data_IF_980574174124
#
_entry.id   IF_980574174124
#
_cell.length_a   1.000
_cell.length_b   1.000
_cell.length_c   1.000
_cell.angle_alpha   90.00
_cell.angle_beta   90.00
_cell.angle_gamma   90.00
#
_symmetry.space_group_name_H-M   'P 1'
#
loop_
_entity.id
_entity.type
_entity.pdbx_description
1 polymer ?
#
# COMPACT_ATOMS: atom_id res chain seq x y z
N UNK A 1 -5.96 64.37 8.49
CA UNK A 1 -6.04 64.00 6.72
C UNK A 1 -5.29 62.60 7.36
N UNK A 2 -5.84 61.55 7.49
CA UNK A 2 -5.19 60.72 7.95
C UNK A 2 -5.38 59.46 6.79
N UNK A 3 -4.21 58.81 6.52
CA UNK A 3 -4.28 58.27 4.91
C UNK A 3 -3.90 56.70 5.68
N UNK A 4 -5.00 55.83 5.58
CA UNK A 4 -5.51 54.18 5.94
C UNK A 4 -4.96 54.05 4.78
N UNK A 5 -3.78 53.23 4.44
CA UNK A 5 -3.34 52.09 4.15
C UNK A 5 -4.12 50.72 4.28
N UNK A 6 -5.00 49.88 3.38
CA UNK A 6 -5.20 48.71 3.38
C UNK A 6 -4.30 48.07 2.96
N UNK A 7 -3.72 47.37 3.59
CA UNK A 7 -2.86 45.87 2.80
C UNK A 7 -3.47 45.37 2.72
N UNK A 8 -3.84 44.69 1.53
CA UNK A 8 -4.45 43.61 1.00
C UNK A 8 -3.45 42.20 0.99
N UNK A 9 -3.53 41.22 1.74
CA UNK A 9 -2.38 40.25 2.08
C UNK A 9 -3.30 38.79 1.54
N UNK A 10 -2.75 38.95 0.32
CA UNK A 10 -3.37 37.62 -1.09
C UNK A 10 -2.34 36.80 -0.15
N UNK A 11 -3.36 36.11 0.06
CA UNK A 11 -3.41 34.60 0.56
C UNK A 11 -3.01 33.58 -0.61
N UNK A 12 -1.69 33.64 -1.14
CA UNK A 12 -1.55 32.52 -2.16
C UNK A 12 -1.61 31.04 -2.15
N UNK A 13 -2.81 30.43 -1.87
CA UNK A 13 -3.33 29.31 -1.58
C UNK A 13 -2.53 28.62 -2.61
N UNK A 14 -1.46 27.93 -2.90
CA UNK A 14 -1.06 27.38 -3.68
C UNK A 14 -1.60 25.63 -3.28
N UNK A 15 -2.64 25.31 -4.42
CA UNK A 15 -3.03 24.11 -4.31
C UNK A 15 -2.01 23.48 -5.15
N UNK A 16 -1.44 22.35 -4.36
CA UNK A 16 -0.86 21.51 -4.37
C UNK A 16 -1.85 20.54 -5.33
N UNK A 17 -1.44 20.53 -6.99
CA UNK A 17 -1.37 19.67 -7.78
C UNK A 17 -1.07 18.21 -7.23
N UNK A 18 -1.28 17.05 -6.97
CA UNK A 18 -0.95 15.94 -6.37
C UNK A 18 -1.23 15.40 -8.18
N UNK A 19 -0.56 14.88 -9.08
CA UNK A 19 -0.74 14.06 -9.46
C UNK A 19 -0.56 12.91 -9.29
N UNK A 20 -1.27 11.61 -9.39
CA UNK A 20 -1.51 10.30 -9.50
C UNK A 20 0.19 9.42 -9.95
N UNK A 21 0.33 9.03 -9.18
CA UNK A 21 1.72 8.21 -9.34
C UNK A 21 1.68 6.30 -9.67
N UNK A 22 2.70 6.20 -10.32
CA UNK A 22 2.60 4.53 -10.37
C UNK A 22 3.56 4.25 -9.57
N UNK A 23 3.84 2.83 -8.42
CA UNK A 23 5.04 2.41 -8.20
C UNK A 23 5.24 1.14 -8.49
N UNK A 24 6.39 0.46 -9.31
CA UNK A 24 6.56 -0.99 -9.73
C UNK A 24 7.07 -1.96 -8.44
N UNK A 25 6.73 -2.62 -8.10
CA UNK A 25 6.69 -3.76 -6.90
C UNK A 25 7.45 -4.89 -7.98
N UNK A 26 8.41 -5.53 -7.87
CA UNK A 26 9.06 -6.72 -8.41
C UNK A 26 8.51 -7.78 -7.73
N UNK A 27 8.38 -9.04 -8.33
CA UNK A 27 8.36 -10.35 -7.98
C UNK A 27 9.90 -10.93 -7.58
N UNK A 28 10.37 -10.99 -6.26
CA UNK A 28 12.06 -11.78 -6.38
C UNK A 28 12.52 -12.70 -6.41
N UNK A 29 13.48 -13.27 -6.69
CA UNK A 29 14.39 -14.77 -6.75
C UNK A 29 14.29 -15.43 -5.36
N UNK A 30 14.16 -14.17 -4.11
CA UNK A 30 13.91 -14.93 -2.99
C UNK A 30 12.64 -15.14 -2.37
N UNK A 31 11.61 -15.16 -2.99
CA UNK A 31 10.45 -15.16 -2.82
C UNK A 31 10.04 -14.10 -1.59
N UNK A 32 9.93 -12.73 -2.34
CA UNK A 32 9.84 -11.69 -1.57
C UNK A 32 9.01 -10.38 -2.84
N UNK A 33 8.61 -9.44 -2.83
CA UNK A 33 8.33 -8.02 -3.31
C UNK A 33 9.16 -7.50 -3.23
N UNK A 34 9.71 -7.17 -4.02
CA UNK A 34 11.10 -5.73 -3.95
C UNK A 34 10.91 -4.24 -2.99
N UNK A 35 9.45 -4.13 -2.68
CA UNK A 35 8.90 -2.93 -1.85
C UNK A 35 7.71 -4.13 -0.78
N UNK A 36 8.07 -4.20 -0.02
CA UNK A 36 7.47 -5.20 1.06
C UNK A 36 6.35 -4.19 1.69
N UNK A 37 6.29 -2.63 1.99
CA UNK A 37 5.63 -2.04 2.33
C UNK A 37 5.42 -0.85 1.58
N UNK A 38 4.96 -0.44 0.84
CA UNK A 38 4.43 0.77 0.29
C UNK A 38 3.89 1.48 0.55
N UNK A 39 4.10 2.91 1.04
CA UNK A 39 3.53 4.09 1.20
C UNK A 39 2.98 5.01 -0.24
N UNK A 40 1.40 4.85 -0.55
CA UNK A 40 1.18 5.43 -1.33
C UNK A 40 -0.09 6.59 -1.27
N UNK A 41 -0.50 7.58 -1.94
CA UNK A 41 -1.42 8.19 -1.91
C UNK A 41 -2.87 8.12 -2.52
N UNK A 42 -3.97 8.29 -1.92
CA UNK A 42 -4.93 8.10 -2.49
C UNK A 42 -5.25 8.05 -3.92
N UNK A 43 -5.53 7.35 -4.99
CA UNK A 43 -5.42 7.53 -6.30
C UNK A 43 -4.13 6.79 -7.18
N UNK A 44 -3.15 7.04 -6.14
CA UNK A 44 -2.00 6.09 -6.69
C UNK A 44 -2.56 4.35 -7.27
N UNK A 45 -1.64 3.85 -8.58
CA UNK A 45 -1.46 2.88 -8.99
C UNK A 45 -0.02 1.91 -8.25
N UNK A 46 0.01 0.67 -8.34
CA UNK A 46 1.26 0.00 -7.98
C UNK A 46 0.93 -1.30 -9.25
N UNK A 47 1.83 -1.78 -9.52
CA UNK A 47 2.16 -2.54 -10.55
C UNK A 47 3.19 -3.91 -10.20
N UNK A 48 2.30 -4.55 -10.12
CA UNK A 48 3.11 -6.06 -10.08
C UNK A 48 3.90 -6.61 -11.35
N UNK A 49 5.76 -6.72 -11.64
CA UNK A 49 5.88 -7.42 -12.40
C UNK A 49 6.68 -9.17 -11.87
N UNK A 50 6.54 -9.91 -12.99
CA UNK A 50 6.56 -10.99 -12.52
C UNK A 50 8.57 -11.53 -13.40
N UNK A 51 8.93 -10.82 -12.83
CA UNK A 51 10.55 -10.57 -13.09
C UNK A 51 11.25 -12.37 -12.65
N UNK A 52 10.19 -12.75 -11.65
CA UNK A 52 10.44 -14.27 -11.31
C UNK A 52 9.46 -14.79 -10.82
N UNK A 53 9.19 -16.51 -11.92
CA UNK A 53 8.67 -16.96 -11.89
C UNK A 53 8.24 -17.33 -10.19
N UNK A 54 6.74 -17.74 -10.77
CA UNK A 54 5.89 -18.89 -9.74
C UNK A 54 5.11 -17.89 -8.66
N UNK A 55 5.49 -16.65 -9.07
CA UNK A 55 4.57 -15.92 -7.81
C UNK A 55 3.74 -14.88 -8.58
N UNK A 56 2.35 -14.52 -6.96
CA UNK A 56 1.06 -13.91 -8.17
C UNK A 56 0.54 -12.69 -6.42
N UNK A 57 -0.28 -11.82 -6.78
CA UNK A 57 -0.67 -11.00 -5.81
C UNK A 57 -2.24 -11.70 -5.43
N UNK A 58 -2.33 -11.62 -3.95
CA UNK A 58 -3.31 -11.91 -3.56
C UNK A 58 -4.02 -11.51 -1.82
N UNK A 59 -4.75 -10.39 -2.38
CA UNK A 59 -5.44 -9.68 -1.30
C UNK A 59 -5.91 -10.45 -0.07
N UNK A 60 -5.67 -9.89 1.21
CA UNK A 60 -6.20 -10.53 2.51
C UNK A 60 -7.03 -9.83 3.22
N UNK A 61 -6.69 -9.00 2.93
CA UNK A 61 -7.41 -7.77 3.82
C UNK A 61 -6.98 -6.16 3.29
N UNK A 62 -8.11 -5.27 3.51
CA UNK A 62 -8.54 -3.70 3.35
C UNK A 62 -9.23 -3.22 3.81
N UNK A 63 -9.57 -1.98 3.62
CA UNK A 63 -10.30 -1.07 4.29
C UNK A 63 -11.91 -1.64 4.29
N UNK A 64 -12.12 -2.45 3.15
CA UNK A 64 -13.42 -2.69 2.59
C UNK A 64 -13.42 -4.48 2.59
N UNK A 65 -13.18 -5.40 3.17
CA UNK A 65 -13.31 -6.70 3.13
C UNK A 65 -14.21 -7.12 2.06
N UNK A 66 -14.73 -6.66 1.95
CA UNK A 66 -16.13 -7.18 0.93
C UNK A 66 -15.63 -6.57 -0.26
N UNK A 67 -15.08 -5.76 -0.59
CA UNK A 67 -14.57 -5.54 -2.02
C UNK A 67 -12.65 -5.19 -2.26
N UNK A 68 -12.24 -6.28 -1.86
CA UNK A 68 -10.56 -6.38 -2.11
C UNK A 68 -10.63 -6.66 -3.51
N UNK A 69 -9.40 -5.98 -4.49
CA UNK A 69 -9.30 -6.10 -5.42
C UNK A 69 -8.76 -7.82 -5.90
N UNK A 70 -9.11 -8.40 -7.07
CA UNK A 70 -8.94 -9.59 -7.39
C UNK A 70 -7.75 -10.06 -7.49
N UNK A 71 -7.88 -11.51 -6.89
CA UNK A 71 -6.47 -12.74 -7.33
C UNK A 71 -5.59 -12.20 -8.85
N UNK A 72 -4.46 -12.33 -8.64
CA UNK A 72 -3.69 -12.19 -9.92
C UNK A 72 -3.65 -13.85 -10.31
N UNK A 73 -3.30 -13.33 -11.50
CA UNK A 73 -2.77 -15.37 -12.02
C UNK A 73 -1.41 -15.07 -11.75
N UNK A 74 -0.62 -16.73 -11.61
CA UNK A 74 0.30 -16.92 -11.27
C UNK A 74 1.42 -16.55 -12.75
N UNK A 75 2.64 -15.75 -12.45
CA UNK A 75 3.49 -15.03 -13.52
C UNK A 75 2.76 -14.08 -13.98
N UNK A 76 1.72 -13.39 -13.60
CA UNK A 76 0.98 -12.06 -14.56
C UNK A 76 1.80 -11.15 -14.47
N UNK A 77 1.77 -10.21 -14.76
CA UNK A 77 1.60 -8.59 -14.83
C UNK A 77 0.17 -8.05 -14.23
N UNK A 78 0.16 -7.31 -12.99
CA UNK A 78 -0.82 -7.07 -11.88
C UNK A 78 -0.52 -5.50 -12.10
N UNK A 79 -1.59 -5.09 -11.65
CA UNK A 79 -2.45 -3.43 -11.63
C UNK A 79 -3.15 -3.08 -10.76
N UNK A 80 -3.21 -2.71 -9.71
CA UNK A 80 -4.30 -1.95 -8.82
C UNK A 80 -4.51 -0.41 -8.95
N UNK A 81 -5.33 0.14 -8.75
CA UNK A 81 -5.34 1.37 -8.32
C UNK A 81 -6.48 1.91 -7.51
N UNK A 82 -5.41 2.58 -6.10
CA UNK A 82 -6.25 2.19 -4.48
C UNK A 82 -6.70 3.84 -4.55
N UNK A 83 -8.30 3.64 -4.50
CA UNK A 83 -9.23 4.85 -4.87
C UNK A 83 -9.44 5.09 -2.69
N UNK A 84 -9.47 3.85 -1.84
CA UNK A 84 -9.54 3.89 -0.37
C UNK A 84 -8.78 3.99 0.22
N UNK A 85 -8.44 4.78 1.27
CA UNK A 85 -7.46 5.03 2.22
C UNK A 85 -7.59 3.75 3.08
N UNK A 86 -6.24 3.72 3.93
CA UNK A 86 -6.12 2.46 4.66
C UNK A 86 -5.12 1.32 4.29
N UNK A 87 -5.01 0.58 5.05
CA UNK A 87 -3.78 -0.64 4.97
C UNK A 87 -4.62 -1.77 3.87
N UNK A 88 -3.58 -1.79 3.68
CA UNK A 88 -3.93 -3.28 2.56
C UNK A 88 -2.97 -4.22 2.98
N UNK A 89 -3.32 -5.55 3.21
CA UNK A 89 -2.32 -6.46 3.18
C UNK A 89 -2.48 -8.07 2.13
N UNK A 90 -1.53 -8.07 1.31
CA UNK A 90 -1.62 -9.45 0.34
C UNK A 90 -0.27 -10.01 0.47
N UNK A 91 -0.64 -11.28 -0.02
CA UNK A 91 0.89 -11.91 -0.12
C UNK A 91 0.75 -12.98 -1.80
N UNK A 92 1.53 -13.12 -2.03
CA UNK A 92 1.64 -14.77 -2.94
C UNK A 92 0.87 -16.17 -2.44
N UNK A 93 0.44 -16.24 -2.81
CA UNK A 93 -0.58 -17.91 -3.18
C UNK A 93 0.30 -18.99 -2.53
N UNK A 94 1.42 -19.39 -3.01
CA UNK A 94 1.90 -20.34 -2.66
C UNK A 94 3.06 -19.93 -1.80
N UNK A 95 3.61 -18.66 -1.22
CA UNK A 95 4.92 -18.60 -0.79
C UNK A 95 4.21 -17.98 0.37
N UNK A 96 3.11 -17.52 0.66
CA UNK A 96 2.17 -16.92 1.66
C UNK A 96 2.66 -17.29 2.88
N UNK A 97 2.08 -18.32 3.22
CA UNK A 97 2.61 -19.53 4.49
C UNK A 97 4.03 -19.26 4.97
N UNK A 98 5.49 -19.33 3.99
CA UNK A 98 6.59 -18.81 4.50
C UNK A 98 6.95 -17.11 4.33
N UNK A 99 5.91 -16.62 4.20
CA UNK A 99 5.88 -14.98 4.54
C UNK A 99 6.36 -14.56 3.24
N UNK A 100 5.49 -14.28 2.18
CA UNK A 100 6.06 -13.87 1.01
C UNK A 100 4.83 -13.00 1.36
N UNK A 101 4.39 -11.68 2.01
CA UNK A 101 3.60 -10.60 1.96
C UNK A 101 4.33 -9.27 2.11
N UNK A 102 3.23 -8.27 1.44
CA UNK A 102 3.56 -7.44 1.34
C UNK A 102 2.17 -6.00 2.02
N UNK A 103 2.44 -4.79 2.27
CA UNK A 103 1.77 -3.74 2.87
C UNK A 103 1.51 -2.89 2.05
N UNK A 104 0.21 -2.03 1.94
CA UNK A 104 0.11 -1.09 1.26
C UNK A 104 -0.61 -0.18 2.03
N UNK A 105 0.03 0.69 2.19
CA UNK A 105 -0.75 2.15 3.07
C UNK A 105 -1.09 3.27 2.20
N UNK A 106 -2.36 3.65 2.08
CA UNK A 106 -3.28 4.73 1.57
C UNK A 106 -3.61 5.45 2.41
N UNK A 107 -2.78 6.68 1.70
CA UNK A 107 -3.26 7.87 2.46
C UNK A 107 -2.75 7.81 3.94
N UNK A 108 -1.23 7.64 3.96
CA UNK A 108 -1.25 7.52 5.77
C UNK A 108 -1.83 6.87 7.08
N UNK A 109 -3.06 5.85 6.26
CA UNK A 109 -4.18 5.87 7.33
C UNK A 109 -4.34 4.65 7.76
N UNK A 110 -4.25 4.31 9.19
CA UNK A 110 -4.27 2.87 10.09
C UNK A 110 -5.66 2.77 10.58
N UNK A 111 -6.63 3.31 10.23
CA UNK A 111 -7.90 2.95 10.72
C UNK A 111 -8.22 1.66 11.42
N UNK A 112 -7.79 0.87 9.86
CA UNK A 112 -8.42 -0.68 10.06
C UNK A 112 -7.31 -1.38 10.65
N UNK A 113 -6.10 -0.84 10.97
CA UNK A 113 -4.71 -1.52 11.49
C UNK A 113 -5.39 -3.05 11.92
N UNK A 114 -6.12 -2.86 13.15
CA UNK A 114 -6.57 -3.89 13.82
C UNK A 114 -7.20 -5.25 13.67
N UNK A 115 -7.99 -4.88 12.25
CA UNK A 115 -8.60 -5.89 11.56
C UNK A 115 -7.63 -6.60 10.77
N UNK A 116 -6.46 -5.87 9.78
CA UNK A 116 -5.67 -6.69 9.37
C UNK A 116 -4.61 -7.40 10.27
N UNK A 117 -4.07 -6.60 11.79
CA UNK A 117 -3.50 -7.44 12.37
C UNK A 117 -4.01 -9.05 13.50
N UNK A 118 -6.04 -9.04 12.67
CA UNK A 118 -6.70 -9.95 13.02
C UNK A 118 -6.40 -11.13 12.12
N UNK A 119 -6.33 -10.82 11.02
CA UNK A 119 -6.18 -12.00 10.38
C UNK A 119 -5.38 -13.15 10.35
N UNK A 120 -5.89 -14.58 10.28
CA UNK A 120 -5.54 -15.68 10.17
C UNK A 120 -4.25 -15.93 9.62
N UNK A 121 -3.03 -15.80 9.92
CA UNK A 121 -1.88 -16.74 9.33
C UNK A 121 -1.01 -17.35 9.73
N UNK A 122 0.01 -18.18 8.99
CA UNK A 122 0.97 -19.23 9.58
C UNK A 122 1.95 -18.53 10.47
N UNK A 123 2.80 -18.82 11.57
CA UNK A 123 3.33 -18.22 12.32
C UNK A 123 4.16 -17.42 11.80
N UNK A 124 5.24 -18.18 10.77
CA UNK A 124 6.11 -17.45 9.83
C UNK A 124 5.42 -16.46 9.30
N UNK A 125 4.20 -15.93 8.43
CA UNK A 125 3.46 -14.95 7.87
C UNK A 125 2.94 -14.01 9.17
N UNK A 126 2.77 -14.44 10.39
CA UNK A 126 2.42 -13.34 11.10
C UNK A 126 3.10 -12.76 11.78
N UNK A 127 4.56 -13.33 11.63
CA UNK A 127 5.94 -13.12 12.04
C UNK A 127 6.32 -11.16 11.25
N UNK A 128 6.13 -11.74 9.69
CA UNK A 128 6.55 -10.70 8.84
C UNK A 128 5.64 -10.00 9.09
N UNK A 129 4.46 -10.15 9.02
CA UNK A 129 3.39 -9.02 9.18
C UNK A 129 3.38 -8.23 10.34
N UNK A 130 4.07 -8.29 11.36
CA UNK A 130 4.54 -7.43 12.57
C UNK A 130 5.66 -6.70 12.69
N UNK A 131 6.30 -7.30 11.81
CA UNK A 131 7.83 -6.92 10.96
C UNK A 131 6.86 -5.51 9.95
N UNK A 132 6.83 -5.98 9.12
CA UNK A 132 6.38 -5.03 8.26
C UNK A 132 5.66 -3.66 9.06
N UNK A 133 4.20 -4.11 9.48
CA UNK A 133 3.57 -3.10 10.45
C UNK A 133 4.84 -1.96 11.38
N UNK A 134 5.68 -2.72 11.90
CA UNK A 134 6.32 -1.52 12.48
C UNK A 134 7.34 -0.58 11.14
N UNK A 135 7.71 -1.39 10.41
CA UNK A 135 8.19 -0.45 9.10
C UNK A 135 7.20 0.30 8.74
N UNK A 136 5.90 -0.08 8.56
CA UNK A 136 5.31 1.44 8.37
C UNK A 136 5.27 2.28 8.81
N UNK A 137 4.70 2.24 10.67
CA UNK A 137 4.72 3.16 11.41
C UNK A 137 5.98 3.94 11.66
N UNK A 138 7.19 3.32 11.60
CA UNK A 138 8.04 4.09 12.29
C UNK A 138 8.72 4.85 11.37
N UNK A 139 7.58 5.47 10.03
CA UNK A 139 8.12 6.56 9.12
C UNK A 139 7.19 7.23 8.65
N UNK A 140 6.43 7.31 9.95
CA UNK A 140 5.01 7.94 9.97
C UNK A 140 4.92 9.85 10.84
#
# INVERSE_FOLDING_TARGET
>A
MHLIIFLFYFIIMSSRFSFAETIQIDFTADDSYSVEVAKINVGDTIEWSPKNEGHNVEFLGGPDFSSLPEKSDLNAFYSVTFNLPGVYLYHCTPHGNMGMLGLVIVGNDFHNLKDIEGIELSRVAKSVLQRLIRIAQSNS
#
